data_IF_088032267463
#
_entry.id   IF_088032267463
#
_cell.length_a   1.000
_cell.length_b   1.000
_cell.length_c   1.000
_cell.angle_alpha   90.00
_cell.angle_beta   90.00
_cell.angle_gamma   90.00
#
_symmetry.space_group_name_H-M   'P 1'
#
loop_
_entity.id
_entity.type
_entity.pdbx_description
1 polymer ?
#
# COMPACT_ATOMS: atom_id res chain seq x y z
N UNK A 1 4.26 -42.97 3.39
CA UNK A 1 4.71 -41.73 3.69
C UNK A 1 5.52 -41.35 2.60
N UNK A 2 5.43 -40.11 1.52
CA UNK A 2 6.31 -39.52 0.81
C UNK A 2 7.52 -38.79 1.54
N UNK A 3 8.88 -39.82 1.19
CA UNK A 3 10.00 -39.17 1.52
C UNK A 3 10.55 -38.02 1.34
N UNK A 4 10.14 -36.68 2.05
CA UNK A 4 10.17 -35.59 1.88
C UNK A 4 11.76 -35.48 2.20
N UNK A 5 12.57 -35.77 1.44
CA UNK A 5 14.12 -35.84 1.04
C UNK A 5 14.08 -33.77 1.27
N UNK A 6 14.97 -33.55 2.02
CA UNK A 6 15.44 -32.48 2.57
C UNK A 6 15.52 -31.44 1.28
N UNK A 7 14.74 -30.80 1.41
CA UNK A 7 14.72 -29.80 0.00
C UNK A 7 16.23 -29.73 -0.10
N UNK A 8 17.11 -28.80 -0.99
CA UNK A 8 17.94 -27.96 -0.47
C UNK A 8 18.15 -26.89 -0.46
N UNK A 9 18.89 -26.92 0.64
CA UNK A 9 19.12 -25.74 1.43
C UNK A 9 19.02 -24.52 0.61
N UNK A 10 17.95 -23.68 0.75
CA UNK A 10 18.33 -22.41 -0.15
C UNK A 10 19.37 -21.55 -0.09
N UNK A 11 20.58 -21.46 -1.16
CA UNK A 11 21.58 -20.68 -0.87
C UNK A 11 21.34 -19.13 -1.06
N UNK A 12 20.56 -18.11 0.14
CA UNK A 12 20.74 -16.81 -0.14
C UNK A 12 21.85 -16.18 -0.68
N UNK A 13 22.78 -16.44 -0.39
CA UNK A 13 24.36 -16.20 -0.66
C UNK A 13 24.78 -15.60 -1.94
N UNK A 14 24.37 -17.15 -3.00
CA UNK A 14 24.98 -16.91 -4.37
C UNK A 14 23.82 -16.87 -5.41
N UNK A 15 22.19 -17.16 -4.66
CA UNK A 15 21.66 -16.99 -5.58
C UNK A 15 20.84 -15.80 -5.17
N UNK A 16 19.47 -15.50 -6.03
CA UNK A 16 18.08 -14.85 -5.77
C UNK A 16 17.27 -15.59 -5.86
N UNK A 17 17.05 -16.17 -4.31
CA UNK A 17 15.72 -17.12 -4.10
C UNK A 17 14.59 -15.83 -4.00
N UNK A 18 13.62 -16.55 -4.34
CA UNK A 18 12.52 -15.75 -4.44
C UNK A 18 11.28 -16.71 -3.86
N UNK A 19 10.26 -15.91 -3.22
CA UNK A 19 8.97 -16.42 -2.56
C UNK A 19 7.74 -16.16 -2.92
N UNK A 20 7.45 -16.67 -3.72
CA UNK A 20 5.63 -16.86 -5.05
C UNK A 20 4.56 -16.12 -4.22
N UNK A 21 5.03 -16.58 -2.83
CA UNK A 21 3.62 -16.07 -1.81
C UNK A 21 3.50 -14.51 -1.29
N UNK A 22 5.10 -14.01 -1.41
CA UNK A 22 5.32 -12.56 -1.16
C UNK A 22 5.49 -11.72 -2.09
N UNK A 23 5.79 -12.19 -3.91
CA UNK A 23 6.35 -11.50 -4.41
C UNK A 23 6.21 -12.01 -6.04
N UNK A 24 5.17 -12.95 -6.15
CA UNK A 24 4.45 -13.75 -7.10
C UNK A 24 3.47 -12.95 -7.60
N UNK A 25 3.23 -13.01 -9.15
CA UNK A 25 2.04 -12.51 -9.64
C UNK A 25 1.18 -12.03 -9.23
N UNK A 26 0.39 -12.88 -8.78
CA UNK A 26 -0.76 -12.74 -8.42
C UNK A 26 -0.97 -11.69 -7.16
N UNK A 27 0.19 -12.08 -6.16
CA UNK A 27 0.09 -10.79 -5.09
C UNK A 27 0.13 -9.62 -5.53
N UNK A 28 1.23 -9.53 -6.22
CA UNK A 28 1.34 -7.73 -7.39
C UNK A 28 0.00 -7.64 -8.08
N UNK A 29 -0.46 -8.45 -8.59
CA UNK A 29 -1.97 -7.94 -9.51
C UNK A 29 -3.05 -7.92 -8.73
N UNK A 30 -3.13 -8.35 -7.23
CA UNK A 30 -4.15 -8.23 -7.07
C UNK A 30 -3.87 -7.00 -6.08
N UNK A 31 -2.76 -6.50 -5.57
CA UNK A 31 -2.29 -5.42 -4.97
C UNK A 31 -2.23 -3.55 -5.98
N UNK A 32 -2.17 -4.29 -7.23
CA UNK A 32 -2.14 -3.17 -8.13
C UNK A 32 -3.84 -2.77 -8.69
N UNK A 33 -4.30 -3.83 -8.93
CA UNK A 33 -5.99 -3.35 -8.83
C UNK A 33 -6.57 -3.11 -7.51
N UNK A 34 -6.48 -3.64 -6.04
CA UNK A 34 -6.82 -2.87 -4.96
C UNK A 34 -6.95 -1.60 -5.27
N UNK A 35 -5.21 -1.23 -5.59
CA UNK A 35 -4.51 0.09 -4.95
C UNK A 35 -5.44 1.16 -6.35
N UNK A 36 -5.33 0.84 -7.55
CA UNK A 36 -6.27 1.50 -8.45
C UNK A 36 -7.92 2.10 -7.93
N UNK A 37 -8.65 0.54 -7.68
CA UNK A 37 -9.84 0.93 -7.34
C UNK A 37 -9.82 1.64 -6.07
N UNK A 38 -9.12 1.52 -5.27
CA UNK A 38 -9.13 2.50 -4.29
C UNK A 38 -8.98 4.23 -4.85
N UNK A 39 -7.89 4.21 -5.15
CA UNK A 39 -8.01 5.56 -6.05
C UNK A 39 -9.42 6.47 -6.64
N UNK A 40 -9.24 5.29 -7.39
CA UNK A 40 -10.60 5.17 -8.21
C UNK A 40 -12.22 6.10 -7.32
N UNK A 41 -11.77 5.03 -6.13
CA UNK A 41 -12.93 5.44 -5.44
C UNK A 41 -13.07 6.64 -4.60
N UNK A 42 -12.22 7.02 -4.20
CA UNK A 42 -11.06 8.06 -3.72
C UNK A 42 -11.79 9.68 -4.30
N UNK A 43 -10.94 9.20 -5.57
CA UNK A 43 -11.55 10.25 -6.80
C UNK A 43 -13.06 10.40 -7.09
N UNK A 44 -13.69 9.27 -7.29
CA UNK A 44 -15.04 9.23 -8.20
C UNK A 44 -16.24 9.65 -7.07
N UNK A 45 -15.68 9.41 -5.90
CA UNK A 45 -17.13 9.32 -4.58
C UNK A 45 -16.27 9.87 -3.45
N UNK A 46 -15.73 11.29 -3.65
CA UNK A 46 -15.13 12.01 -2.34
C UNK A 46 -15.81 11.80 -1.11
N UNK A 47 -17.30 12.19 -1.48
CA UNK A 47 -18.31 12.25 -0.12
C UNK A 47 -19.08 11.29 0.43
N UNK A 48 -18.69 9.75 -0.21
CA UNK A 48 -18.62 8.79 0.61
C UNK A 48 -18.16 8.39 1.16
N UNK A 49 -18.33 8.54 2.94
CA UNK A 49 -17.37 8.57 3.90
C UNK A 49 -17.29 6.79 4.25
N UNK A 50 -18.27 5.90 4.11
CA UNK A 50 -18.39 4.44 4.38
C UNK A 50 -17.18 4.17 3.26
N UNK A 51 -17.54 4.57 2.13
CA UNK A 51 -16.76 3.50 1.47
C UNK A 51 -15.23 3.80 1.14
N UNK A 52 -14.83 5.38 1.57
CA UNK A 52 -13.56 5.83 1.68
C UNK A 52 -12.69 4.73 2.48
N UNK A 53 -13.92 4.50 4.30
CA UNK A 53 -13.12 4.21 4.93
C UNK A 53 -13.11 2.68 4.81
N UNK A 54 -14.31 1.96 4.20
CA UNK A 54 -13.84 1.10 4.05
C UNK A 54 -12.78 0.17 3.13
N UNK A 55 -12.85 1.37 1.86
CA UNK A 55 -11.43 0.88 0.98
C UNK A 55 -10.31 1.19 1.48
N UNK A 56 -10.18 2.05 2.53
CA UNK A 56 -8.57 2.51 2.97
C UNK A 56 -8.29 1.84 4.26
N UNK A 57 -9.42 1.02 4.99
CA UNK A 57 -9.17 0.04 6.39
C UNK A 57 -8.47 -1.75 5.27
N UNK A 58 -9.45 -2.04 4.23
CA UNK A 58 -8.58 -3.21 3.26
C UNK A 58 -7.13 -2.75 2.55
N UNK A 59 -6.97 -1.57 2.40
CA UNK A 59 -5.59 -0.99 1.97
C UNK A 59 -4.74 -1.46 2.80
N UNK A 60 -4.54 -0.30 4.53
CA UNK A 60 -4.06 -0.96 5.37
C UNK A 60 -3.84 -1.69 5.67
N UNK A 61 -4.84 -2.80 6.13
CA UNK A 61 -5.03 -4.34 6.50
C UNK A 61 -4.01 -5.19 5.82
N UNK A 62 -3.93 -5.47 4.16
CA UNK A 62 -3.81 -5.77 3.21
C UNK A 62 -1.94 -5.03 2.86
N UNK A 63 -1.47 -4.21 2.64
CA UNK A 63 -0.40 -3.89 3.06
C UNK A 63 0.39 -4.33 4.50
N UNK A 64 -0.08 -3.82 5.61
CA UNK A 64 0.03 -4.35 6.99
C UNK A 64 0.19 -5.82 6.83
N UNK A 65 -0.10 -6.65 6.54
CA UNK A 65 0.08 -8.06 6.27
C UNK A 65 0.91 -8.72 5.65
N UNK A 66 0.68 -7.89 4.29
CA UNK A 66 2.18 -8.01 3.53
C UNK A 66 3.60 -7.97 4.37
N UNK A 67 3.20 -6.68 4.83
CA UNK A 67 5.04 -6.14 5.39
C UNK A 67 5.68 -6.95 7.13
N UNK A 68 4.06 -7.68 7.73
CA UNK A 68 4.21 -8.88 8.71
C UNK A 68 4.70 -10.33 8.39
N UNK A 69 3.89 -10.30 7.05
CA UNK A 69 4.20 -11.70 6.67
C UNK A 69 5.98 -11.91 6.18
N UNK A 70 6.33 -10.81 5.33
CA UNK A 70 7.92 -10.47 4.72
C UNK A 70 8.55 -10.64 6.02
N UNK A 71 8.37 -9.84 6.98
CA UNK A 71 9.03 -9.86 8.29
C UNK A 71 8.98 -11.26 8.87
N UNK A 72 7.89 -11.57 9.19
CA UNK A 72 8.06 -13.17 9.67
C UNK A 72 9.28 -13.86 8.66
N UNK A 73 8.69 -14.03 7.66
CA UNK A 73 9.48 -14.81 7.02
C UNK A 73 10.99 -14.58 6.65
N UNK A 74 11.73 -13.22 6.58
CA UNK A 74 13.07 -12.60 6.87
C UNK A 74 13.77 -13.20 7.78
N UNK A 75 12.83 -13.06 9.20
CA UNK A 75 13.38 -13.75 10.29
C UNK A 75 13.48 -15.21 10.45
N UNK A 76 12.73 -15.96 9.90
CA UNK A 76 12.36 -17.62 10.25
C UNK A 76 12.97 -17.91 9.12
N UNK A 77 12.70 -17.88 7.69
CA UNK A 77 13.24 -18.53 6.45
C UNK A 77 14.46 -17.73 5.82
N UNK A 78 15.08 -16.74 6.43
CA UNK A 78 15.70 -16.15 5.16
C UNK A 78 14.53 -15.33 4.12
N UNK A 79 14.87 -13.96 3.70
CA UNK A 79 13.66 -13.36 2.43
C UNK A 79 15.04 -13.05 1.92
N UNK A 80 14.64 -12.83 -0.05
CA UNK A 80 15.98 -11.83 -0.61
C UNK A 80 15.69 -10.72 -0.63
N UNK A 81 16.54 -9.60 -1.22
CA UNK A 81 17.20 -8.48 -1.25
C UNK A 81 15.73 -8.08 -2.13
N UNK A 82 15.84 -8.78 -3.40
CA UNK A 82 14.72 -9.10 -4.40
C UNK A 82 13.15 -8.84 -4.40
N UNK A 83 12.73 -9.61 -3.16
CA UNK A 83 11.71 -10.14 -2.43
C UNK A 83 11.35 -8.56 -1.42
N UNK A 84 12.57 -8.48 -0.57
CA UNK A 84 12.33 -7.26 0.07
C UNK A 84 12.15 -5.88 -1.10
N UNK A 85 12.76 -5.43 -1.92
CA UNK A 85 12.39 -4.42 -3.01
C UNK A 85 10.87 -4.42 -3.39
N UNK A 86 10.15 -5.70 -3.90
CA UNK A 86 9.33 -5.63 -4.15
C UNK A 86 8.39 -5.14 -3.10
N UNK A 87 8.39 -6.38 -2.05
CA UNK A 87 6.87 -5.18 -0.87
C UNK A 87 7.43 -4.26 -0.71
N UNK A 88 8.72 -3.26 -1.01
CA UNK A 88 8.75 -2.11 -0.76
C UNK A 88 8.07 -1.44 -1.26
N UNK A 89 8.17 -1.76 -2.96
CA UNK A 89 7.47 -1.19 -3.61
C UNK A 89 5.55 -0.88 -3.79
N UNK A 90 5.41 -2.58 -3.43
CA UNK A 90 4.17 -2.65 -3.26
C UNK A 90 3.64 -2.51 -2.35
N UNK A 91 4.52 -1.77 -1.06
CA UNK A 91 3.61 -1.00 -0.04
C UNK A 91 3.86 -0.03 0.05
N UNK A 92 4.86 0.85 -1.02
CA UNK A 92 4.72 2.48 -1.19
C UNK A 92 4.07 2.66 -2.18
N UNK A 93 3.16 2.00 -3.26
CA UNK A 93 2.16 2.12 -3.94
C UNK A 93 1.00 3.03 -3.08
N UNK A 94 0.95 1.81 -1.83
CA UNK A 94 0.13 2.29 -0.84
C UNK A 94 0.00 3.73 -0.20
N UNK A 95 1.31 3.74 0.08
CA UNK A 95 1.67 5.18 0.74
C UNK A 95 1.35 6.04 0.11
N UNK A 96 1.35 6.04 -1.57
CA UNK A 96 0.92 7.09 -2.31
C UNK A 96 -0.29 7.12 -2.29
N UNK A 97 -1.37 6.17 -2.36
CA UNK A 97 -3.15 6.70 -1.76
C UNK A 97 -3.16 7.41 -1.00
N UNK A 98 -2.36 6.70 0.07
CA UNK A 98 -2.55 7.26 1.91
C UNK A 98 -2.66 9.22 2.04
N UNK A 99 -0.87 8.98 1.17
CA UNK A 99 -0.90 10.69 1.15
C UNK A 99 -1.43 11.65 0.44
N UNK A 100 -2.17 11.34 -0.72
CA UNK A 100 -3.17 11.87 -1.41
C UNK A 100 -4.13 12.26 -0.78
N UNK A 101 -4.67 11.07 0.57
CA UNK A 101 -6.02 11.66 0.66
C UNK A 101 -5.52 11.30 2.29
N UNK A 102 -4.48 11.76 2.38
CA UNK A 102 -4.25 11.98 4.18
C UNK A 102 -5.15 13.12 4.91
N UNK A 103 -5.24 13.89 4.63
CA UNK A 103 -6.28 15.38 5.51
C UNK A 103 -7.61 14.39 5.52
N UNK A 104 -8.23 13.77 4.52
CA UNK A 104 -9.74 13.13 4.71
C UNK A 104 -9.32 11.43 5.62
N UNK A 105 -8.39 11.13 5.75
CA UNK A 105 -8.25 9.56 6.49
C UNK A 105 -8.09 10.25 7.79
N UNK A 106 -7.77 11.51 7.84
CA UNK A 106 -7.55 11.62 9.53
C UNK A 106 -8.99 11.92 10.36
N UNK A 107 -9.65 12.24 9.40
CA UNK A 107 -11.30 12.06 10.32
C UNK A 107 -11.82 11.16 10.58
N UNK A 108 -11.55 10.23 9.20
CA UNK A 108 -12.47 9.01 9.57
C UNK A 108 -12.45 8.07 11.12
N UNK A 109 -11.98 8.65 12.25
CA UNK A 109 -12.15 7.89 14.09
C UNK A 109 -10.74 6.97 14.10
N UNK A 110 -10.86 6.83 15.12
CA UNK A 110 -9.73 6.02 15.73
C UNK A 110 -9.25 4.68 15.40
N UNK A 111 -10.09 4.07 14.42
CA UNK A 111 -9.77 3.03 13.74
C UNK A 111 -8.67 3.28 13.16
N UNK A 112 -9.10 3.72 11.91
CA UNK A 112 -8.22 4.27 10.61
C UNK A 112 -7.08 4.64 11.03
N UNK A 113 -6.85 5.80 12.56
CA UNK A 113 -5.76 6.55 12.64
C UNK A 113 -4.72 5.16 13.12
N UNK A 114 -5.31 4.30 13.95
CA UNK A 114 -4.05 3.22 14.31
C UNK A 114 -3.42 2.36 13.10
N UNK A 115 -4.97 1.77 11.95
CA UNK A 115 -4.45 1.12 11.03
C UNK A 115 -3.03 2.27 10.61
N UNK A 116 -3.70 3.59 10.11
CA UNK A 116 -2.44 3.84 9.36
C UNK A 116 -1.18 4.48 10.17
N UNK A 117 -1.11 4.55 11.73
CA UNK A 117 0.04 4.70 12.79
C UNK A 117 0.58 3.26 12.40
N UNK A 118 0.24 2.22 12.99
CA UNK A 118 0.83 0.75 12.83
C UNK A 118 1.39 0.47 10.79
N UNK A 119 0.91 0.61 10.15
CA UNK A 119 1.05 0.82 8.74
C UNK A 119 2.40 1.32 8.80
N UNK A 120 2.44 2.75 8.89
CA UNK A 120 3.62 3.72 8.78
C UNK A 120 5.01 3.04 9.61
N UNK A 121 4.57 2.92 10.30
CA UNK A 121 5.72 2.21 11.56
C UNK A 121 6.36 1.08 10.60
N UNK A 122 5.58 -0.07 10.04
CA UNK A 122 6.10 -1.07 9.75
C UNK A 122 6.42 -0.78 8.64
N UNK A 123 5.95 0.25 7.56
CA UNK A 123 6.84 0.39 6.72
C UNK A 123 7.72 1.60 6.46
N UNK A 124 8.38 1.72 7.46
CA UNK A 124 9.57 2.95 7.74
C UNK A 124 10.21 1.47 8.23
N UNK A 125 10.03 1.21 8.92
CA UNK A 125 10.74 0.17 10.10
C UNK A 125 10.98 -0.35 8.40
N UNK A 126 10.27 -1.23 7.92
CA UNK A 126 10.97 -1.98 6.65
C UNK A 126 11.95 -1.18 5.70
N UNK A 127 11.60 -0.63 5.27
CA UNK A 127 12.45 0.66 4.22
C UNK A 127 13.28 0.72 5.05
N UNK A 128 13.91 1.15 6.41
CA UNK A 128 14.93 1.25 6.88
C UNK A 128 15.65 -0.01 6.85
N UNK A 129 15.36 -1.13 7.42
CA UNK A 129 16.18 -2.45 7.28
C UNK A 129 16.79 -2.67 6.07
N UNK A 130 16.49 -2.34 4.70
CA UNK A 130 16.38 -2.90 3.46
C UNK A 130 17.77 -1.97 2.88
N UNK A 131 17.07 -0.96 3.25
CA UNK A 131 18.20 0.32 2.67
C UNK A 131 19.25 0.62 3.73
N UNK A 132 19.21 0.15 4.84
CA UNK A 132 20.37 0.02 5.85
C UNK A 132 21.93 -0.63 5.27
N UNK A 133 21.45 -1.84 4.78
CA UNK A 133 22.35 -2.47 4.73
C UNK A 133 22.02 -3.40 3.32
N UNK A 134 21.69 -3.01 1.77
CA UNK A 134 20.62 -3.77 1.39
C UNK A 134 22.52 -5.16 0.61
N UNK A 135 23.33 -5.03 0.76
CA UNK A 135 24.07 -6.10 0.58
C UNK A 135 24.38 -7.35 0.92
N UNK A 136 24.26 -6.80 2.26
CA UNK A 136 23.67 -8.17 3.70
C UNK A 136 22.07 -8.63 4.01
N UNK A 137 21.44 -7.82 2.89
CA UNK A 137 19.88 -7.71 3.47
C UNK A 137 19.42 -9.71 3.14
N UNK A 138 18.95 -10.04 4.31
CA UNK A 138 18.79 -11.78 3.86
C UNK A 138 19.80 -12.59 3.95
N UNK A 139 20.72 -12.54 4.09
CA UNK A 139 22.12 -13.25 4.59
C UNK A 139 22.05 -13.98 5.70
N UNK A 140 22.14 -14.77 6.08
CA UNK A 140 22.72 -15.32 7.24
C UNK A 140 23.94 -15.14 7.83
N UNK A 141 24.03 -14.76 9.27
CA UNK A 141 25.18 -14.05 10.01
C UNK A 141 26.22 -15.12 9.76
N UNK A 142 27.70 -15.08 9.40
CA UNK A 142 29.08 -15.53 9.02
C UNK A 142 29.08 -16.30 7.77
N UNK A 143 28.50 -16.14 6.89
CA UNK A 143 28.42 -16.33 5.32
C UNK A 143 29.11 -14.68 4.85
N UNK A 144 30.48 -15.11 4.75
CA UNK A 144 31.06 -13.82 3.27
C UNK A 144 31.26 -14.19 2.70
N UNK A 145 31.50 -13.12 1.36
CA UNK A 145 32.11 -13.23 -0.14
C UNK A 145 30.16 -13.46 -0.83
N UNK A 146 29.41 -13.32 -0.08
CA UNK A 146 27.81 -13.00 -0.81
C UNK A 146 27.61 -12.48 -2.37
N UNK A 147 27.25 -12.50 -3.36
CA UNK A 147 26.85 -11.76 -4.11
C UNK A 147 25.55 -11.90 -4.94
N UNK A 148 24.68 -12.20 -4.26
CA UNK A 148 23.50 -12.07 -4.65
C UNK A 148 22.64 -10.60 -3.90
N UNK A 149 22.74 -9.92 -3.44
CA UNK A 149 22.37 -8.63 -3.16
C UNK A 149 23.16 -7.69 -4.32
N UNK A 150 24.15 -8.15 -4.17
CA UNK A 150 25.32 -7.38 -5.43
C UNK A 150 24.20 -7.83 -6.71
N UNK A 151 24.35 -8.64 -7.33
CA UNK A 151 23.54 -9.02 -8.62
C UNK A 151 22.37 -8.00 -8.76
N UNK A 152 21.43 -7.69 -7.69
CA UNK A 152 19.67 -7.28 -7.50
C UNK A 152 20.14 -5.71 -8.07
N UNK A 153 19.43 -5.60 -9.15
CA UNK A 153 18.72 -4.25 -10.13
C UNK A 153 17.69 -3.93 -9.34
N UNK A 154 18.08 -2.50 -8.81
CA UNK A 154 17.15 -1.35 -9.25
C UNK A 154 16.17 -1.14 -10.47
N UNK A 155 15.59 -0.12 -10.35
CA UNK A 155 15.24 0.47 -12.07
C UNK A 155 14.52 2.21 -11.12
N UNK A 156 15.26 2.79 -11.80
CA UNK A 156 15.18 4.51 -11.48
C UNK A 156 15.06 4.66 -13.13
N UNK A 157 13.51 5.21 -13.55
CA UNK A 157 13.22 6.19 -14.56
C UNK A 157 12.97 4.82 -15.86
N UNK A 158 13.13 3.58 -15.92
CA UNK A 158 13.75 2.67 -16.68
C UNK A 158 15.46 2.15 -17.34
N UNK A 159 16.35 2.78 -16.26
CA UNK A 159 17.27 2.94 -15.90
C UNK A 159 17.71 1.79 -14.87
N UNK A 160 18.77 1.11 -15.24
CA UNK A 160 19.03 -0.30 -14.08
C UNK A 160 20.70 0.72 -13.47
N UNK A 161 19.85 0.57 -12.04
CA UNK A 161 20.75 1.00 -10.96
C UNK A 161 20.87 -0.18 -10.05
N UNK A 162 22.33 -0.42 -9.41
CA UNK A 162 22.72 -0.86 -8.81
C UNK A 162 22.19 -0.96 -7.16
N UNK A 163 21.55 -1.64 -6.43
CA UNK A 163 21.05 -1.02 -5.15
C UNK A 163 22.08 -0.53 -4.26
N UNK A 164 23.56 -0.83 -4.61
CA UNK A 164 24.06 -0.22 -3.84
C UNK A 164 24.92 1.00 -4.12
N UNK A 165 24.68 2.04 -4.78
CA UNK A 165 24.54 3.25 -5.27
C UNK A 165 24.01 3.88 -4.27
N UNK A 166 25.13 4.89 -3.66
CA UNK A 166 25.33 5.48 -2.49
C UNK A 166 23.97 6.81 -2.46
N UNK A 167 23.85 7.50 -3.58
CA UNK A 167 22.71 8.53 -3.77
C UNK A 167 21.77 7.67 -3.78
N UNK A 168 21.56 6.36 -4.59
CA UNK A 168 19.78 5.67 -3.99
C UNK A 168 19.40 5.15 -2.86
N UNK A 169 20.43 4.94 -2.62
CA UNK A 169 20.23 4.31 -1.31
C UNK A 169 20.08 5.66 0.02
N UNK A 170 21.17 6.56 0.15
CA UNK A 170 20.61 7.67 0.82
C UNK A 170 19.16 8.82 0.68
N UNK A 171 18.71 8.30 -0.64
CA UNK A 171 18.05 9.06 -0.50
C UNK A 171 16.65 8.27 -0.46
N UNK A 172 16.73 7.06 -0.30
CA UNK A 172 15.38 5.71 -0.04
C UNK A 172 15.77 6.01 1.61
N UNK A 173 16.91 6.09 1.87
CA UNK A 173 17.28 6.46 3.61
C UNK A 173 16.36 7.43 4.23
N UNK A 174 16.24 8.56 3.69
CA UNK A 174 15.86 10.41 3.82
C UNK A 174 14.49 10.13 3.47
N UNK A 175 13.83 9.53 2.73
CA UNK A 175 12.29 9.15 2.56
C UNK A 175 11.36 8.49 3.54
N UNK A 176 12.54 7.43 3.69
CA UNK A 176 12.14 6.53 4.61
C UNK A 176 11.94 7.16 6.62
N UNK A 177 12.89 8.39 6.84
CA UNK A 177 13.37 8.99 7.96
C UNK A 177 11.87 10.45 7.95
N UNK A 178 11.60 10.44 6.44
CA UNK A 178 10.46 11.81 6.43
C UNK A 178 9.09 10.71 7.19
N UNK A 179 9.01 9.88 6.47
CA UNK A 179 8.39 8.48 6.96
C UNK A 179 8.26 8.25 8.67
N UNK A 180 9.00 8.57 9.20
CA UNK A 180 9.37 8.12 10.79
C UNK A 180 8.59 9.78 11.17
N UNK A 181 8.91 10.63 11.22
CA UNK A 181 8.43 12.17 11.23
C UNK A 181 6.97 12.14 11.29
N UNK A 182 6.20 11.45 9.80
CA UNK A 182 5.01 11.49 9.82
C UNK A 182 4.36 10.37 10.49
N UNK A 183 4.67 9.35 10.56
CA UNK A 183 4.57 7.96 12.21
C UNK A 183 4.21 8.54 13.08
N UNK A 184 4.95 10.03 13.98
CA UNK A 184 5.21 10.25 15.38
C UNK A 184 3.85 10.96 15.22
N UNK A 185 3.54 11.96 14.33
CA UNK A 185 2.53 12.55 13.82
C UNK A 185 1.25 11.90 14.07
N UNK A 186 0.99 10.65 13.28
CA UNK A 186 0.19 9.99 13.41
C UNK A 186 -0.35 9.20 14.99
N UNK A 187 0.86 8.93 15.80
CA UNK A 187 0.81 8.32 16.84
C UNK A 187 0.18 9.33 17.85
N UNK A 188 0.47 10.78 17.68
CA UNK A 188 -0.09 12.17 18.72
C UNK A 188 -0.96 12.31 18.00
N UNK A 189 -1.82 11.79 17.16
CA UNK A 189 -3.47 11.79 17.00
C UNK A 189 -4.08 10.64 17.18
N UNK A 190 -3.19 9.97 17.18
CA UNK A 190 -4.04 8.38 17.59
C UNK A 190 -4.03 8.65 19.60
N UNK A 191 -2.81 9.40 20.02
CA UNK A 191 -3.20 9.88 21.65
C UNK A 191 -4.67 11.21 21.72
N UNK A 192 -4.56 12.10 20.88
CA UNK A 192 -6.28 12.75 20.91
C UNK A 192 -6.97 12.41 20.91
N UNK A 193 -6.64 11.30 20.01
CA UNK A 193 -8.26 10.27 19.78
C UNK A 193 -8.99 9.66 20.93
N UNK A 194 -7.39 9.14 21.35
CA UNK A 194 -7.90 7.83 22.83
C UNK A 194 -8.67 8.56 23.63
N UNK A 195 -7.59 9.87 24.28
CA UNK A 195 -8.47 11.33 25.33
C UNK A 195 -10.07 11.41 24.79
N UNK A 196 -10.01 11.90 23.86
CA UNK A 196 -11.33 12.37 23.23
C UNK A 196 -12.43 11.00 23.55
N UNK A 197 -12.18 9.89 23.27
CA UNK A 197 -12.96 8.47 23.22
C UNK A 197 -13.20 8.70 24.85
N UNK A 198 -12.06 8.35 25.91
CA UNK A 198 -11.82 8.66 27.18
C UNK A 198 -13.13 9.19 27.76
N UNK A 199 -12.86 10.84 27.42
CA UNK A 199 -13.95 11.78 28.17
C UNK A 199 -15.08 12.74 27.42
N UNK A 200 -15.21 11.91 26.71
CA UNK A 200 -16.69 12.26 25.46
C UNK A 200 -17.20 10.95 25.35
N UNK A 201 -16.86 9.62 25.18
CA UNK A 201 -17.24 8.61 24.57
C UNK A 201 -17.48 8.96 23.70
N UNK A 202 -17.74 7.64 23.05
CA UNK A 202 -17.94 7.14 21.35
C UNK A 202 -18.37 7.90 20.64
N UNK A 203 -19.53 8.05 20.60
CA UNK A 203 -20.99 8.97 20.26
C UNK A 203 -20.46 10.27 20.06
N UNK A 204 -19.57 11.06 21.27
CA UNK A 204 -19.55 12.42 20.77
C UNK A 204 -18.48 12.65 19.98
N UNK A 205 -17.15 11.74 20.02
CA UNK A 205 -15.70 11.78 19.12
C UNK A 205 -16.65 11.33 17.76
N UNK A 206 -17.57 10.26 17.79
CA UNK A 206 -17.58 10.46 16.13
C UNK A 206 -18.63 11.14 15.29
N UNK A 207 -19.64 12.09 16.21
CA UNK A 207 -20.24 12.98 15.59
C UNK A 207 -19.49 14.23 15.57
N UNK A 208 -18.58 14.78 16.58
CA UNK A 208 -17.27 16.22 16.44
C UNK A 208 -16.35 15.88 15.25
N UNK A 209 -16.06 14.45 14.86
CA UNK A 209 -15.53 14.23 13.44
C UNK A 209 -16.11 14.37 12.29
N UNK A 210 -17.70 13.37 12.35
CA UNK A 210 -18.27 13.86 11.33
C UNK A 210 -18.87 15.67 10.89
N UNK A 211 -18.89 16.37 12.04
CA UNK A 211 -18.98 18.04 12.08
C UNK A 211 -17.95 18.63 11.31
N UNK A 212 -16.75 18.06 11.84
CA UNK A 212 -15.65 18.59 11.07
C UNK A 212 -15.44 18.30 9.76
N UNK A 213 -15.54 16.88 9.53
CA UNK A 213 -15.99 16.93 7.90
C UNK A 213 -16.20 17.24 6.98
N UNK A 214 -17.56 17.49 7.14
CA UNK A 214 -18.65 18.08 6.73
C UNK A 214 -18.58 19.78 6.54
N UNK A 215 -17.41 20.17 7.93
CA UNK A 215 -16.99 21.70 7.48
C UNK A 215 -15.89 22.05 6.72
N UNK A 216 -15.25 20.72 6.57
CA UNK A 216 -13.96 20.76 5.21
C UNK A 216 -14.42 20.75 4.30
N UNK A 217 -15.59 19.75 4.06
CA UNK A 217 -15.80 19.51 2.67
C UNK A 217 -16.09 21.34 2.10
N UNK A 218 -17.45 21.79 3.28
CA UNK A 218 -18.13 22.95 3.01
C UNK A 218 -16.99 24.05 2.59
N UNK A 219 -16.14 24.25 3.27
CA UNK A 219 -14.86 25.10 3.12
C UNK A 219 -14.31 25.10 1.52
N UNK A 220 -14.32 23.62 1.04
CA UNK A 220 -13.55 23.44 -0.27
C UNK A 220 -15.04 23.82 -1.02
N UNK A 221 -15.94 23.41 -1.26
CA UNK A 221 -17.55 23.70 -1.82
C UNK A 221 -17.34 25.37 -1.63
N UNK A 222 -16.75 26.29 -0.55
CA UNK A 222 -17.13 27.62 -0.96
C UNK A 222 -15.93 28.27 -1.51
N UNK A 223 -14.44 27.68 -1.31
CA UNK A 223 -13.41 27.96 -1.54
C UNK A 223 -12.87 27.48 -3.42
N UNK A 224 -14.20 26.65 -3.84
CA UNK A 224 -13.62 25.88 -4.55
C UNK A 224 -13.57 26.83 -6.79
N UNK A 225 -14.54 28.15 -5.75
CA UNK A 225 -14.82 29.01 -6.98
C UNK A 225 -13.42 29.40 -7.82
N UNK A 226 -12.13 29.70 -6.96
CA UNK A 226 -10.95 29.68 -7.69
C UNK A 226 -9.74 29.10 -7.14
N UNK A 227 -10.09 27.68 -6.37
CA UNK A 227 -8.94 26.49 -6.37
C UNK A 227 -9.23 25.56 -7.00
N UNK A 228 -9.79 25.51 -8.38
CA UNK A 228 -10.13 24.65 -9.19
C UNK A 228 -9.06 23.42 -9.61
N UNK A 229 -7.97 24.58 -9.67
CA UNK A 229 -6.82 23.70 -10.74
C UNK A 229 -5.61 23.02 -9.86
N UNK A 230 -5.49 23.39 -8.70
CA UNK A 230 -5.18 22.45 -7.63
C UNK A 230 -5.58 21.23 -7.38
N UNK A 231 -7.17 21.30 -6.91
CA UNK A 231 -7.97 20.06 -6.55
C UNK A 231 -7.37 18.96 -7.43
N UNK A 232 -7.68 19.08 -8.87
CA UNK A 232 -7.59 18.07 -9.58
C UNK A 232 -6.38 17.27 -9.95
N UNK A 233 -5.08 18.41 -10.03
CA UNK A 233 -4.02 18.02 -9.29
C UNK A 233 -3.44 17.13 -8.67
N UNK A 234 -3.87 17.04 -7.18
CA UNK A 234 -3.79 16.12 -6.27
C UNK A 234 -4.59 14.89 -6.70
N UNK A 235 -5.29 14.86 -6.86
CA UNK A 235 -6.46 13.28 -7.08
C UNK A 235 -5.66 12.72 -8.04
N UNK A 236 -5.45 13.12 -9.75
CA UNK A 236 -4.71 12.48 -10.63
C UNK A 236 -3.47 12.37 -10.37
N UNK A 237 -2.85 13.19 -9.54
CA UNK A 237 -1.23 13.11 -8.87
C UNK A 237 -1.05 11.76 -8.56
N UNK A 238 -1.54 11.45 -7.39
CA UNK A 238 -1.80 10.15 -6.71
C UNK A 238 -1.28 8.71 -7.83
N UNK A 239 -2.35 8.62 -9.09
CA UNK A 239 -2.59 7.77 -9.98
C UNK A 239 -1.28 7.66 -11.04
N UNK A 240 -0.60 8.83 -11.49
CA UNK A 240 0.69 8.81 -12.06
C UNK A 240 1.69 8.49 -11.64
N UNK A 241 1.81 8.85 -9.69
CA UNK A 241 2.85 7.63 -8.93
C UNK A 241 2.28 6.58 -8.71
N UNK A 242 1.01 5.86 -8.94
CA UNK A 242 0.77 4.76 -8.51
C UNK A 242 1.53 4.13 -9.57
N UNK A 243 0.82 4.54 -11.08
CA UNK A 243 0.95 3.82 -12.58
C UNK A 243 3.39 3.93 -12.55
N UNK A 244 3.74 4.71 -12.27
CA UNK A 244 4.88 4.86 -11.92
C UNK A 244 5.75 3.95 -11.11
N UNK A 245 5.10 3.67 -10.43
CA UNK A 245 5.95 2.03 -9.12
C UNK A 245 5.12 1.22 -9.86
N UNK A 246 4.01 0.75 -10.56
CA UNK A 246 3.78 -0.12 -10.41
C UNK A 246 4.29 -0.73 -11.89
N UNK A 247 4.62 -0.19 -13.19
CA UNK A 247 5.85 0.20 -13.95
C UNK A 247 7.30 0.04 -13.34
N UNK A 248 7.76 0.57 -12.55
CA UNK A 248 9.18 0.36 -11.89
C UNK A 248 9.31 -1.00 -11.02
N UNK A 249 7.99 -1.37 -10.33
CA UNK A 249 8.02 -2.95 -9.76
C UNK A 249 8.05 -4.11 -11.00
N UNK A 250 7.50 -4.09 -12.26
CA UNK A 250 7.55 -4.69 -12.93
C UNK A 250 8.84 -4.96 -13.86
N UNK A 251 9.28 -3.58 -13.87
CA UNK A 251 11.07 -4.01 -14.61
C UNK A 251 11.71 -3.85 -13.39
N UNK A 252 11.59 -3.99 -11.92
CA UNK A 252 12.71 -5.07 -11.08
C UNK A 252 12.68 -6.55 -11.43
N UNK A 253 11.45 -6.57 -11.06
CA UNK A 253 11.08 -8.11 -11.47
C UNK A 253 11.59 -8.85 -12.88
N UNK A 254 11.40 -8.05 -13.87
CA UNK A 254 11.59 -8.91 -15.27
C UNK A 254 13.36 -8.60 -15.52
N UNK A 255 14.52 -7.29 -14.95
CA UNK A 255 15.53 -7.44 -15.29
C UNK A 255 16.00 -8.26 -14.10
N UNK A 256 15.75 -8.42 -12.91
CA UNK A 256 16.21 -9.92 -12.16
C UNK A 256 16.03 -10.96 -12.31
N UNK A 257 14.61 -10.98 -13.36
CA UNK A 257 14.37 -12.86 -13.51
C UNK A 257 15.13 -13.87 -14.41
N UNK A 258 16.29 -12.59 -14.97
CA UNK A 258 17.61 -13.72 -15.89
C UNK A 258 18.67 -14.16 -15.00
N UNK A 259 18.42 -13.21 -13.75
CA UNK A 259 19.69 -13.46 -12.33
C UNK A 259 18.57 -14.88 -11.97
N UNK A 260 17.10 -15.27 -11.16
CA UNK A 260 16.84 -16.21 -10.86
C UNK A 260 17.25 -17.53 -11.34
N UNK A 261 17.20 -18.58 -10.37
CA UNK A 261 17.74 -19.44 -10.47
C UNK A 261 16.59 -20.28 -11.81
N UNK A 262 16.95 -21.06 -12.43
CA UNK A 262 16.18 -21.43 -14.03
C UNK A 262 14.85 -22.29 -13.10
N UNK A 263 14.98 -22.91 -11.99
CA UNK A 263 14.10 -23.45 -11.66
C UNK A 263 12.83 -22.79 -10.74
N UNK A 264 13.57 -21.57 -10.13
CA UNK A 264 12.21 -20.25 -9.66
C UNK A 264 11.79 -19.70 -10.54
N UNK A 265 12.33 -19.18 -11.92
CA UNK A 265 11.81 -18.64 -13.14
C UNK A 265 10.61 -18.90 -13.21
N UNK A 266 9.83 -20.19 -13.21
CA UNK A 266 8.55 -20.75 -12.99
C UNK A 266 7.84 -20.60 -12.20
N UNK A 267 7.97 -20.07 -10.82
CA UNK A 267 7.63 -19.73 -10.09
C UNK A 267 7.19 -18.71 -9.72
N UNK A 268 7.35 -17.35 -10.26
CA UNK A 268 7.63 -16.68 -10.44
C UNK A 268 5.38 -16.43 -11.20
N UNK A 269 5.59 -16.88 -11.81
CA UNK A 269 4.54 -17.03 -12.98
C UNK A 269 3.15 -17.61 -12.67
N UNK A 270 3.65 -18.90 -11.70
CA UNK A 270 2.92 -19.82 -10.97
C UNK A 270 1.97 -19.23 -9.92
N UNK A 271 0.94 -19.68 -9.87
CA UNK A 271 -0.11 -19.36 -9.32
C UNK A 271 -0.22 -20.47 -8.00
N UNK A 272 -0.16 -19.77 -7.08
CA UNK A 272 0.15 -20.70 -5.57
C UNK A 272 -1.23 -20.24 -4.89
N UNK A 273 -1.78 -21.12 -3.82
CA UNK A 273 -3.02 -21.11 -3.48
C UNK A 273 -2.99 -19.77 -2.66
N UNK A 274 -2.31 -19.16 -1.92
CA UNK A 274 -2.24 -17.87 -1.16
C UNK A 274 -2.47 -16.65 -2.22
N UNK A 275 -1.70 -16.46 -3.39
CA UNK A 275 -2.21 -15.78 -4.37
C UNK A 275 -3.77 -15.90 -4.93
N UNK A 276 -4.30 -17.13 -4.51
CA UNK A 276 -6.08 -17.10 -5.36
C UNK A 276 -6.55 -16.62 -4.19
N UNK A 277 -6.25 -16.56 -2.92
CA UNK A 277 -6.73 -15.82 -1.60
C UNK A 277 -6.31 -14.61 -1.95
N UNK A 278 -5.85 -13.90 -2.19
CA UNK A 278 -5.75 -12.41 -2.12
C UNK A 278 -6.40 -11.92 -3.60
N UNK A 279 -6.66 -12.86 -4.44
CA UNK A 279 -7.79 -12.48 -5.72
C UNK A 279 -9.39 -12.66 -5.29
N UNK A 280 -9.49 -13.88 -4.30
CA UNK A 280 -11.18 -13.52 -3.65
C UNK A 280 -11.22 -12.25 -2.79
N UNK A 281 -9.98 -12.30 -2.21
CA UNK A 281 -10.71 -10.82 -1.23
C UNK A 281 -10.73 -9.46 -1.77
N UNK A 282 -9.99 -9.47 -3.35
CA UNK A 282 -9.99 -8.40 -4.21
C UNK A 282 -11.11 -8.77 -4.38
N UNK A 283 -11.69 -9.92 -4.97
CA UNK A 283 -13.66 -9.81 -5.61
C UNK A 283 -14.24 -9.40 -4.78
N UNK A 284 -14.52 -9.18 -3.03
CA UNK A 284 -15.16 -8.48 -2.13
C UNK A 284 -14.77 -7.20 -2.65
N UNK A 285 -13.69 -6.70 -2.62
CA UNK A 285 -13.77 -5.24 -2.95
C UNK A 285 -14.37 -4.48 -4.59
N UNK A 286 -14.14 -5.26 -4.95
CA UNK A 286 -14.64 -5.13 -6.72
C UNK A 286 -16.32 -4.58 -6.13
N UNK A 287 -17.31 -6.01 -5.25
CA UNK A 287 -18.59 -6.00 -4.90
C UNK A 287 -18.75 -4.51 -3.93
N UNK A 288 -18.08 -4.40 -3.25
CA UNK A 288 -18.25 -3.58 -2.48
C UNK A 288 -18.45 -1.81 -3.47
N UNK A 289 -17.25 -1.75 -3.63
CA UNK A 289 -16.81 -0.86 -5.08
C UNK A 289 -18.48 -0.21 -6.02
N UNK A 290 -18.26 -1.65 -6.77
CA UNK A 290 -19.82 -1.56 -7.56
C UNK A 290 -21.28 -1.14 -6.77
N UNK A 291 -21.00 -1.61 -5.61
CA UNK A 291 -23.00 -1.03 -4.57
C UNK A 291 -22.30 0.18 -4.64
N UNK A 292 -21.12 1.20 -4.29
CA UNK A 292 -20.79 2.45 -3.73
C UNK A 292 -21.31 2.95 -5.04
N UNK A 293 -20.55 2.65 -6.29
CA UNK A 293 -21.40 3.02 -7.54
C UNK A 293 -22.72 3.48 -7.86
N UNK A 294 -23.16 2.72 -7.64
CA UNK A 294 -24.93 1.90 -7.48
C UNK A 294 -25.60 2.95 -6.98
N UNK A 295 -25.20 3.21 -5.40
CA UNK A 295 -26.06 4.13 -4.70
C UNK A 295 -25.86 5.68 -5.20
N UNK A 296 -24.35 5.85 -5.42
CA UNK A 296 -24.03 7.40 -5.72
C UNK A 296 -24.87 7.58 -7.15
N UNK A 297 -24.86 6.52 -7.71
CA UNK A 297 -25.70 6.86 -8.80
C UNK A 297 -27.25 6.90 -9.24
N UNK A 298 -27.73 5.99 -7.81
CA UNK A 298 -29.26 6.32 -7.59
C UNK A 298 -29.64 7.60 -6.37
N UNK A 299 -28.64 7.72 -6.14
CA UNK A 299 -28.42 9.28 -5.40
C UNK A 299 -28.92 10.53 -6.41
N UNK A 300 -27.73 10.35 -6.69
CA UNK A 300 -27.77 11.73 -8.00
C UNK A 300 -29.42 11.67 -8.70
N UNK A 301 -29.40 10.39 -9.33
CA UNK A 301 -31.09 10.68 -9.97
C UNK A 301 -31.83 10.90 -9.25
N UNK A 302 -32.11 10.73 -7.86
CA UNK A 302 -32.91 11.21 -7.18
C UNK A 302 -33.12 12.03 -6.57
N UNK A 303 -31.49 13.13 -6.96
CA UNK A 303 -31.84 14.73 -6.71
C UNK A 303 -31.64 15.39 -7.47
N UNK A 304 -32.04 14.63 -8.75
CA UNK A 304 -32.82 15.51 -10.04
C UNK A 304 -33.85 15.61 -9.92
N UNK A 305 -34.78 14.04 -10.14
CA UNK A 305 -35.81 14.27 -9.86
C UNK A 305 -36.42 15.20 -9.39
N UNK A 306 -35.93 15.42 -8.18
CA UNK A 306 -36.53 16.33 -6.71
C UNK A 306 -36.22 18.12 -7.48
N UNK A 307 -35.17 17.68 -8.23
CA UNK A 307 -35.08 19.17 -8.96
C UNK A 307 -35.56 19.49 -10.32
N UNK A 308 -36.29 18.62 -11.08
CA UNK A 308 -37.12 18.54 -11.86
C UNK A 308 -38.52 19.05 -11.03
N UNK A 309 -39.06 18.39 -9.85
CA UNK A 309 -40.50 18.32 -9.38
C UNK A 309 -41.41 17.21 -9.91
N UNK A 310 -40.53 16.20 -10.46
CA UNK A 310 -40.74 14.50 -10.35
C UNK A 310 -41.56 14.04 -9.13
N UNK A 311 -42.27 13.56 -9.04
CA UNK A 311 -42.81 13.00 -7.73
C UNK A 311 -41.45 11.57 -7.77
N UNK A 312 -40.73 11.48 -6.21
CA UNK A 312 -40.08 11.04 -5.83
C UNK A 312 -40.32 9.48 -5.50
N UNK A 313 -40.14 8.30 -6.75
CA UNK A 313 -40.56 6.66 -6.45
C UNK A 313 -39.79 5.99 -5.27
N UNK A 314 -40.87 5.66 -4.67
CA UNK A 314 -40.55 5.23 -2.75
C UNK A 314 -39.97 3.72 -3.37
#
# INVERSE_FOLDING_TARGET
MADCTPGSQQNFCTEIVMNPDISGIGVRAAIYAQSILSMVVASTLPYNEQAFRDTSRNCYVVSTSLMVASLIQWKKNGLSLFDGLVVTMLTTIMTAFVTVNGPYIRTLGLSINISSFLFTVFWCYWGLQIWNDPVNFGIPPGQTGCNSGQRTIFVVFGRNVSVQNSGLRGFAIFIFAIGSITALSLLWQCLIWSIKYCIGGPRVAKTNAAIRYAKQLQRRKTHGRSSSRGEHMTRYGGLVGMIYMIVTTEQIVSRNVNQLNPQDRGQLNSWTYSQTLALIMLGQQIMDTYTYFKEEIKYKRNQLAVEHGDPVRA
#
